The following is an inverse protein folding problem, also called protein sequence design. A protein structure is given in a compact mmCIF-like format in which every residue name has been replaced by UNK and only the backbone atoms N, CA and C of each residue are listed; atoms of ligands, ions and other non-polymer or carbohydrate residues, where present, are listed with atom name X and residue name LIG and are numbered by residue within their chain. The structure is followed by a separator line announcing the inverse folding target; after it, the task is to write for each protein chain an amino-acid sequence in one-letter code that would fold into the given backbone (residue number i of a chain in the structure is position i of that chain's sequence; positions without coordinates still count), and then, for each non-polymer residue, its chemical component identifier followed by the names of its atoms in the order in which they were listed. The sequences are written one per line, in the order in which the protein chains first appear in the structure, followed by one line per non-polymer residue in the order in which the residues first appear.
data_IF_455657782982
#
_entry.id   IF_455657782982
#
_cell.length_a   1.000
_cell.length_b   1.000
_cell.length_c   1.000
_cell.angle_alpha   90.00
_cell.angle_beta   90.00
_cell.angle_gamma   90.00
#
_symmetry.space_group_name_H-M   'P 1'
#
loop_
_entity.id
_entity.type
_entity.pdbx_description
1 polymer ?
#
# COMPACT_ATOMS: atom_id res chain seq x y z
N UNK A 1 3.41 -18.87 8.73
CA UNK A 1 2.99 -17.17 8.41
C UNK A 1 3.64 -17.46 7.14
N UNK A 2 4.74 -17.83 6.76
CA UNK A 2 5.92 -17.99 5.49
C UNK A 2 5.51 -18.76 4.17
N UNK A 3 5.35 -20.04 4.68
CA UNK A 3 4.75 -20.53 3.63
C UNK A 3 3.16 -20.34 3.01
N UNK A 4 2.21 -19.49 4.00
CA UNK A 4 1.24 -19.04 3.42
C UNK A 4 1.49 -17.35 2.29
N UNK A 5 2.75 -16.69 2.38
CA UNK A 5 3.38 -15.77 1.97
C UNK A 5 3.75 -16.53 0.62
N UNK A 6 4.77 -17.62 0.79
CA UNK A 6 4.98 -18.79 -0.52
C UNK A 6 3.87 -19.44 -1.35
N UNK A 7 3.01 -19.96 -0.98
CA UNK A 7 1.57 -19.63 -1.43
C UNK A 7 1.28 -18.70 -2.68
N UNK A 8 0.78 -17.78 -1.89
CA UNK A 8 0.15 -16.51 -2.59
C UNK A 8 1.03 -16.28 -3.52
N UNK A 9 2.42 -15.99 -3.13
CA UNK A 9 3.26 -15.91 -4.70
C UNK A 9 3.26 -16.57 -5.65
N UNK A 10 3.00 -17.94 -4.95
CA UNK A 10 3.23 -18.76 -6.59
C UNK A 10 1.78 -19.45 -7.33
N UNK A 11 0.92 -19.43 -6.29
CA UNK A 11 -0.66 -20.17 -6.93
C UNK A 11 -1.53 -18.78 -6.87
N UNK A 12 -1.43 -17.11 -6.32
CA UNK A 12 -2.07 -16.31 -6.95
C UNK A 12 -2.94 -15.63 -6.91
N UNK A 13 -3.68 -16.25 -8.02
CA UNK A 13 -4.90 -16.37 -8.56
C UNK A 13 -6.41 -17.06 -7.80
N UNK A 14 -5.84 -18.29 -7.08
CA UNK A 14 -6.48 -19.29 -6.20
C UNK A 14 -6.81 -19.11 -4.51
N UNK A 15 -7.70 -19.27 -3.89
CA UNK A 15 -7.93 -19.10 -2.95
C UNK A 15 -6.95 -19.74 -1.72
N UNK A 16 -6.30 -19.55 -0.85
CA UNK A 16 -5.32 -20.55 -0.18
C UNK A 16 -6.51 -21.91 0.10
N UNK A 17 -5.82 -22.97 -0.24
CA UNK A 17 -5.90 -24.49 -0.22
C UNK A 17 -5.61 -24.66 1.60
N UNK A 18 -6.03 -25.21 2.29
CA UNK A 18 -5.17 -25.55 3.73
C UNK A 18 -4.96 -26.39 3.56
N UNK A 19 -5.17 -27.82 2.47
CA UNK A 19 -4.60 -28.65 2.78
C UNK A 19 -3.01 -28.66 1.92
N UNK A 20 -3.22 -27.66 0.68
CA UNK A 20 -1.85 -27.39 0.11
C UNK A 20 -0.63 -26.42 1.37
N UNK A 21 -1.42 -25.61 2.24
CA UNK A 21 -0.95 -24.87 2.72
C UNK A 21 -0.40 -25.90 3.74
N UNK A 22 -0.62 -26.26 4.70
CA UNK A 22 -0.16 -27.38 5.78
C UNK A 22 0.89 -28.12 4.63
N UNK A 23 0.77 -28.56 3.96
CA UNK A 23 1.75 -29.54 3.07
C UNK A 23 2.96 -28.68 2.17
N UNK A 24 3.16 -27.72 2.25
CA UNK A 24 3.73 -26.32 2.22
C UNK A 24 4.39 -26.29 4.04
N UNK A 25 3.76 -26.11 4.63
CA UNK A 25 4.59 -25.65 5.98
C UNK A 25 4.86 -27.02 6.33
N UNK A 26 5.11 -28.37 5.59
CA UNK A 26 5.31 -29.16 6.97
C UNK A 26 4.99 -29.42 8.12
N UNK A 27 3.34 -29.25 8.40
CA UNK A 27 2.73 -29.27 9.61
C UNK A 27 1.78 -29.88 9.45
N UNK A 28 0.52 -30.42 10.06
CA UNK A 28 -0.55 -31.28 10.49
C UNK A 28 -1.41 -30.81 10.75
N UNK A 29 -3.07 -30.60 10.66
CA UNK A 29 -4.00 -30.09 10.83
C UNK A 29 -3.93 -29.60 12.02
N UNK A 30 -4.15 -30.08 13.22
CA UNK A 30 -3.78 -29.91 14.43
C UNK A 30 -3.13 -28.81 14.50
N UNK A 31 -1.69 -28.98 14.35
CA UNK A 31 -1.02 -27.70 14.62
C UNK A 31 -1.62 -26.22 13.40
N UNK A 32 -1.99 -26.30 12.61
CA UNK A 32 -2.46 -25.35 12.01
C UNK A 32 -4.01 -24.65 12.92
N UNK A 33 -4.79 -25.41 13.37
CA UNK A 33 -5.65 -24.65 13.87
C UNK A 33 -5.48 -24.48 15.35
N UNK A 34 -3.95 -25.10 15.96
CA UNK A 34 -3.56 -24.01 17.53
C UNK A 34 -3.16 -23.17 17.25
N UNK A 35 -2.99 -22.31 16.15
CA UNK A 35 -2.53 -21.09 16.13
C UNK A 35 -3.00 -20.35 14.91
N UNK A 36 -4.36 -20.33 14.23
CA UNK A 36 -5.40 -19.90 13.22
C UNK A 36 -6.75 -20.19 13.49
N UNK A 37 -7.28 -19.91 13.89
CA UNK A 37 -8.86 -20.15 13.78
C UNK A 37 -9.32 -20.62 12.13
N UNK A 38 -8.92 -19.68 11.51
CA UNK A 38 -9.24 -19.53 9.89
C UNK A 38 -8.30 -19.31 9.25
N UNK A 39 -8.46 -20.26 7.39
CA UNK A 39 -7.17 -19.66 6.35
C UNK A 39 -7.57 -18.70 6.29
N UNK A 40 -8.59 -17.79 6.90
CA UNK A 40 -8.93 -15.77 6.15
C UNK A 40 -7.59 -15.33 7.27
N UNK A 41 -7.36 -15.86 8.52
CA UNK A 41 -6.89 -15.65 9.52
C UNK A 41 -5.64 -15.36 9.29
N UNK A 42 -4.78 -16.88 9.07
CA UNK A 42 -3.39 -16.72 8.00
C UNK A 42 -3.12 -16.31 6.76
N UNK A 43 -4.18 -15.60 5.76
CA UNK A 43 -3.87 -15.21 4.84
C UNK A 43 -3.74 -13.22 5.43
N UNK A 44 -4.58 -13.26 6.74
CA UNK A 44 -4.45 -12.00 6.92
C UNK A 44 -2.79 -11.48 7.59
N UNK A 45 -2.58 -12.51 8.40
CA UNK A 45 -1.24 -12.48 8.74
C UNK A 45 -0.12 -12.35 7.72
N UNK A 46 -0.21 -12.90 6.94
CA UNK A 46 0.86 -13.14 5.64
C UNK A 46 0.87 -11.86 4.88
N UNK A 47 -0.93 -11.08 4.85
CA UNK A 47 -0.56 -10.06 4.25
C UNK A 47 0.21 -8.85 4.98
N UNK A 48 -0.28 -8.77 6.46
CA UNK A 48 0.38 -8.08 7.53
C UNK A 48 2.08 -8.09 7.68
N UNK A 49 2.10 -9.06 7.42
CA UNK A 49 3.48 -9.30 7.41
C UNK A 49 4.76 -8.71 5.94
N UNK A 50 3.66 -9.05 5.08
CA UNK A 50 4.48 -8.36 4.31
C UNK A 50 4.39 -6.61 3.80
N UNK A 51 3.02 -6.31 4.17
CA UNK A 51 3.08 -4.70 4.17
C UNK A 51 3.82 -4.57 5.37
N UNK A 52 4.32 -4.46 6.54
CA UNK A 52 5.20 -4.22 7.23
C UNK A 52 6.69 -4.37 6.78
N UNK A 53 6.90 -5.68 5.96
CA UNK A 53 8.52 -5.99 5.95
C UNK A 53 8.45 -4.57 4.91
N UNK A 54 7.70 -4.23 4.05
CA UNK A 54 7.69 -3.02 2.78
C UNK A 54 7.57 -1.72 3.38
N UNK A 55 7.14 -1.52 4.61
CA UNK A 55 7.04 -0.15 5.34
C UNK A 55 8.26 -0.39 6.14
N UNK A 56 8.86 -1.41 6.34
CA UNK A 56 10.51 -1.19 7.13
C UNK A 56 11.64 -0.41 6.08
N UNK A 57 11.42 -0.84 4.90
CA UNK A 57 12.45 -0.56 3.68
C UNK A 57 12.30 0.64 3.77
N UNK A 58 10.41 1.08 3.10
CA UNK A 58 10.16 2.71 3.00
C UNK A 58 10.65 3.36 3.68
N UNK A 59 10.91 2.85 5.41
CA UNK A 59 11.23 3.73 5.97
C UNK A 59 12.58 3.97 6.10
N UNK A 60 13.82 2.83 5.77
CA UNK A 60 14.70 3.06 5.38
C UNK A 60 15.48 4.09 4.84
N UNK A 61 14.49 3.90 2.93
CA UNK A 61 14.52 4.57 1.91
C UNK A 61 14.46 6.35 2.09
N UNK A 62 13.64 7.01 2.96
CA UNK A 62 13.56 7.79 3.20
C UNK A 62 13.77 8.33 4.81
N UNK A 63 15.18 7.92 5.55
CA UNK A 63 15.16 8.36 6.67
C UNK A 63 16.01 9.73 6.88
N UNK A 64 16.80 9.99 5.57
CA UNK A 64 17.28 11.05 5.38
C UNK A 64 16.47 12.39 4.68
N UNK A 65 15.46 11.85 4.37
CA UNK A 65 14.20 13.05 3.45
C UNK A 65 13.40 13.58 4.81
N UNK A 66 13.52 15.41 4.30
CA UNK A 66 13.11 16.07 5.67
C UNK A 66 11.26 16.71 4.80
N UNK A 67 11.48 16.18 3.57
CA UNK A 67 10.41 17.02 2.95
C UNK A 67 9.03 15.37 2.74
N UNK A 68 8.09 15.88 4.43
CA UNK A 68 7.12 15.25 5.27
C UNK A 68 5.89 15.33 4.09
N UNK A 69 6.02 16.27 3.10
CA UNK A 69 4.91 15.98 1.87
C UNK A 69 5.34 15.00 1.00
N UNK A 70 6.44 15.05 0.66
CA UNK A 70 6.64 14.33 -0.67
C UNK A 70 6.73 12.66 0.29
N UNK A 71 7.07 12.38 1.31
CA UNK A 71 6.81 11.07 2.15
C UNK A 71 5.31 10.62 2.12
N UNK A 72 4.19 11.40 2.32
CA UNK A 72 2.99 10.80 2.07
C UNK A 72 2.99 10.65 1.53
N UNK A 73 3.01 11.71 -0.04
CA UNK A 73 2.58 11.17 -1.45
C UNK A 73 3.49 9.82 -1.57
N UNK A 74 4.79 10.09 -1.52
CA UNK A 74 5.89 8.40 -1.81
C UNK A 74 5.40 7.23 -1.13
N UNK A 75 4.74 7.38 0.03
CA UNK A 75 3.74 6.10 0.66
C UNK A 75 2.96 5.50 -0.08
N UNK A 76 1.79 6.71 -0.36
CA UNK A 76 0.62 6.31 -1.54
C UNK A 76 1.03 5.11 -2.85
N UNK A 77 2.43 5.71 -3.59
CA UNK A 77 2.94 5.15 -5.15
C UNK A 77 3.06 4.01 -4.76
N UNK A 78 3.94 3.81 -3.56
CA UNK A 78 4.82 2.22 -2.61
C UNK A 78 3.32 1.99 -2.52
N UNK A 79 2.09 2.04 -1.73
CA UNK A 79 1.18 1.02 -1.69
C UNK A 79 0.81 0.62 -2.92
N UNK A 80 0.47 1.59 -3.87
CA UNK A 80 -0.08 1.29 -5.21
C UNK A 80 1.08 0.17 -5.57
N UNK A 81 2.49 0.15 -6.05
CA UNK A 81 3.13 -0.55 -6.54
C UNK A 81 2.87 -1.99 -5.52
N UNK A 82 3.22 -1.76 -4.27
CA UNK A 82 2.90 -3.12 -3.87
C UNK A 82 2.02 -4.18 -3.98
N UNK A 83 0.52 -3.49 -4.48
CA UNK A 83 -0.56 -4.22 -4.54
C UNK A 83 -0.42 -4.67 -6.41
N UNK A 84 -0.44 -3.73 -6.64
CA UNK A 84 -0.35 -3.74 -8.45
C UNK A 84 0.52 -5.26 -8.56
N UNK A 85 1.71 -5.66 -7.99
CA UNK A 85 2.92 -5.96 -8.01
C UNK A 85 2.50 -7.26 -7.23
N UNK A 86 1.62 -7.54 -6.72
CA UNK A 86 1.49 -8.66 -5.89
C UNK A 86 1.26 -9.94 -6.86
N UNK A 87 1.75 -10.86 -6.38
CA UNK A 87 1.22 -12.02 -7.37
C UNK A 87 -0.32 -12.83 -6.88
N UNK A 88 -0.72 -12.22 -5.61
CA UNK A 88 -2.02 -12.03 -5.26
C UNK A 88 -2.69 -11.42 -5.17
N UNK A 89 -2.72 -10.58 -6.40
CA UNK A 89 -3.58 -9.15 -6.29
C UNK A 89 -5.03 -9.45 -6.72
N UNK A 90 -5.31 -10.29 -7.30
CA UNK A 90 -6.50 -10.84 -7.53
C UNK A 90 -7.44 -11.12 -6.27
N UNK A 91 -6.60 -12.17 -6.12
CA UNK A 91 -7.54 -11.85 -4.38
C UNK A 91 -7.85 -11.47 -3.23
N UNK A 92 -6.27 -10.16 -3.42
CA UNK A 92 -6.30 -8.79 -2.14
C UNK A 92 -7.73 -8.17 -3.36
N UNK A 93 -7.73 -8.22 -4.37
CA UNK A 93 -8.85 -7.32 -4.93
C UNK A 93 -10.71 -8.18 -4.54
N UNK A 94 -10.74 -9.30 -4.17
CA UNK A 94 -11.92 -9.52 -3.59
C UNK A 94 -12.09 -9.16 -1.95
N UNK A 95 -11.12 -9.14 -1.32
CA UNK A 95 -11.52 -9.01 0.37
C UNK A 95 -10.79 -6.95 0.37
N UNK A 96 -11.17 -6.48 -0.21
CA UNK A 96 -10.58 -4.82 -0.38
C UNK A 96 -10.64 -4.35 1.43
N UNK A 97 -11.65 -4.77 1.58
CA UNK A 97 -11.75 -4.26 3.25
C UNK A 97 -10.50 -5.16 4.01
N UNK A 98 -10.23 -6.31 3.98
CA UNK A 98 -9.10 -6.97 4.95
C UNK A 98 -7.92 -5.80 4.10
N UNK A 99 -6.98 -5.42 3.51
CA UNK A 99 -6.11 -4.98 2.92
C UNK A 99 -6.35 -3.57 2.90
N UNK A 100 -7.51 -2.86 3.07
CA UNK A 100 -7.94 -1.45 3.87
C UNK A 100 -7.55 -1.71 5.71
N UNK A 101 -8.06 -2.85 6.04
CA UNK A 101 -7.89 -2.76 7.67
C UNK A 101 -6.09 -3.24 7.80
N UNK A 102 -5.62 -3.72 7.14
CA UNK A 102 -4.22 -4.27 7.07
C UNK A 102 -3.17 -2.69 6.88
N UNK A 103 -3.39 -1.76 5.96
CA UNK A 103 -2.76 -0.74 6.21
C UNK A 103 -3.22 0.39 6.52
N UNK A 104 -4.61 -0.10 7.58
CA UNK A 104 -5.07 0.88 8.74
C UNK A 104 -4.09 0.59 9.44
N UNK A 105 -3.80 -0.89 10.04
CA UNK A 105 -3.12 -0.72 11.34
C UNK A 105 -1.85 -0.52 11.38
N UNK A 106 -1.06 -0.77 10.19
CA UNK A 106 0.35 -0.47 10.16
C UNK A 106 1.02 0.58 9.63
N UNK A 107 0.07 1.06 8.41
CA UNK A 107 0.79 2.41 8.13
C UNK A 107 -0.02 3.56 8.81
N UNK A 108 -1.03 3.35 9.28
CA UNK A 108 -1.34 4.32 10.08
C UNK A 108 -0.34 5.68 10.92
N UNK A 109 0.10 4.83 11.89
CA UNK A 109 0.71 5.60 12.81
C UNK A 109 1.84 6.49 12.12
N UNK A 110 2.77 5.63 11.32
CA UNK A 110 3.76 6.26 10.36
C UNK A 110 3.11 7.51 9.59
N UNK A 111 1.91 7.16 9.04
CA UNK A 111 1.49 8.41 8.27
C UNK A 111 0.61 9.82 9.30
N UNK A 112 0.89 9.57 10.12
CA UNK A 112 0.47 10.56 11.25
C UNK A 112 1.39 11.26 11.46
N UNK A 113 2.77 10.59 11.55
CA UNK A 113 3.31 11.23 12.18
C UNK A 113 4.00 12.26 10.98
N UNK A 114 4.07 11.71 10.12
CA UNK A 114 4.39 12.40 8.56
C UNK A 114 3.88 13.95 8.42
N UNK A 115 2.64 13.70 9.03
CA UNK A 115 1.53 15.16 9.00
C UNK A 115 1.93 15.97 9.95
N UNK A 116 2.18 15.39 11.23
CA UNK A 116 2.33 16.06 12.38
C UNK A 116 3.96 16.73 12.07
N UNK A 117 4.85 15.86 11.57
CA UNK A 117 6.20 16.38 11.09
C UNK A 117 5.92 17.70 10.31
N UNK A 118 5.18 17.44 8.95
CA UNK A 118 4.92 18.47 7.98
C UNK A 118 4.29 19.53 8.63
N UNK A 119 3.10 19.51 9.21
CA UNK A 119 2.63 20.68 10.54
C UNK A 119 4.05 21.78 11.00
N UNK A 120 5.00 20.94 12.23
CA UNK A 120 5.49 21.04 12.81
C UNK A 120 7.09 22.22 11.90
N UNK A 121 7.26 21.40 10.71
CA UNK A 121 8.31 21.75 9.94
C UNK A 121 7.19 23.07 9.38
N UNK A 122 6.15 23.29 9.00
CA UNK A 122 5.52 24.68 8.41
C UNK A 122 5.69 24.09 7.12
N UNK A 123 5.57 23.21 6.34
CA UNK A 123 5.82 22.76 5.29
C UNK A 123 3.84 22.07 4.89
N UNK A 124 3.22 22.76 5.58
CA UNK A 124 1.86 22.82 4.93
C UNK A 124 1.28 23.78 5.86
N UNK A 125 0.66 24.76 4.38
CA UNK A 125 0.31 26.03 5.18
C UNK A 125 -1.63 25.94 5.93
N UNK A 126 -2.18 26.96 6.76
CA UNK A 126 -3.39 26.99 7.59
C UNK A 126 -3.44 25.81 8.05
N UNK A 127 -2.62 24.62 8.16
CA UNK A 127 -3.17 22.99 9.25
C UNK A 127 -2.35 23.27 10.10
N UNK A 128 -3.01 22.53 10.87
CA UNK A 128 -2.75 22.74 12.67
C UNK A 128 -2.66 20.91 13.16
N UNK A 129 -2.00 20.82 14.13
CA UNK A 129 -2.48 19.72 14.61
C UNK A 129 -3.90 19.15 15.30
N UNK A 130 -4.90 20.01 15.04
CA UNK A 130 -6.46 19.84 15.19
C UNK A 130 -6.58 19.17 14.33
N UNK A 131 -5.90 19.63 13.03
CA UNK A 131 -6.61 18.87 11.53
C UNK A 131 -6.47 17.48 11.62
N UNK A 132 -5.88 16.61 12.50
CA UNK A 132 -5.08 14.89 11.91
C UNK A 132 -6.61 14.59 12.17
N UNK A 133 -7.77 14.58 12.70
CA UNK A 133 -8.92 14.00 12.27
C UNK A 133 -9.76 14.26 10.93
N UNK A 134 -9.62 15.23 10.20
CA UNK A 134 -9.57 15.15 9.18
C UNK A 134 -8.83 14.56 8.13
N UNK A 135 -7.38 14.86 8.20
CA UNK A 135 -6.32 14.35 7.90
C UNK A 135 -6.62 12.27 7.43
N UNK A 136 -7.01 12.13 8.99
CA UNK A 136 -7.27 10.36 9.25
C UNK A 136 -8.45 9.95 8.26
N UNK A 137 -9.54 11.46 8.00
CA UNK A 137 -10.15 11.11 7.10
C UNK A 137 -10.50 11.07 5.70
N UNK A 138 -9.66 11.86 5.27
CA UNK A 138 -9.16 12.12 3.59
C UNK A 138 -8.56 10.90 3.51
N UNK A 139 -7.61 10.19 4.31
CA UNK A 139 -6.90 8.99 4.12
C UNK A 139 -7.66 8.25 3.89
N UNK A 140 -8.96 7.83 4.55
CA UNK A 140 -9.30 6.72 4.55
C UNK A 140 -10.18 6.81 3.08
N UNK A 141 -10.26 8.13 2.62
CA UNK A 141 -10.97 7.93 1.61
C UNK A 141 -9.91 7.65 0.65
N UNK A 142 -9.08 7.97 0.61
CA UNK A 142 -7.68 7.94 -0.37
C UNK A 142 -7.47 6.28 -0.39
N UNK A 143 -7.77 5.70 0.67
CA UNK A 143 -7.27 4.19 0.58
C UNK A 143 -8.28 3.26 -0.39
N UNK A 144 -9.63 3.79 -0.23
CA UNK A 144 -10.67 3.07 -0.89
C UNK A 144 -10.77 3.81 -2.99
N UNK A 145 -10.33 5.18 -2.56
CA UNK A 145 -10.12 5.47 -4.03
C UNK A 145 -8.64 4.83 -4.35
N UNK A 146 -7.71 4.68 -3.75
CA UNK A 146 -6.37 3.57 -4.26
C UNK A 146 -6.58 2.11 -4.92
N UNK A 147 -7.40 1.71 -3.52
CA UNK A 147 -8.03 0.16 -4.18
C UNK A 147 -8.47 0.35 -5.76
N UNK A 148 -9.51 1.09 -5.82
CA UNK A 148 -10.50 1.31 -7.37
C UNK A 148 -9.42 1.12 -8.10
N UNK A 149 -8.61 2.82 -7.91
CA UNK A 149 -7.36 2.56 -8.91
C UNK A 149 -6.48 1.48 -9.40
N UNK A 150 -6.21 0.34 -8.18
CA UNK A 150 -5.58 -0.65 -8.44
C UNK A 150 -6.43 -1.54 -9.53
N UNK A 151 -7.57 -1.78 -9.29
CA UNK A 151 -8.26 -2.32 -10.10
C UNK A 151 -8.83 -1.89 -11.35
N UNK A 152 -8.20 -0.81 -11.80
CA UNK A 152 -7.97 0.06 -12.86
C UNK A 152 -6.85 -0.34 -13.63
N UNK A 153 -5.82 -0.60 -12.94
CA UNK A 153 -4.38 -0.95 -13.44
C UNK A 153 -4.28 -2.40 -13.62
N UNK A 154 -5.16 -3.26 -13.18
CA UNK A 154 -4.94 -4.77 -13.36
C UNK A 154 -5.88 -4.96 -14.57
N UNK A 155 -7.01 -4.13 -14.70
CA UNK A 155 -8.14 -4.31 -15.55
C UNK A 155 -7.25 -3.80 -16.74
N UNK A 156 -5.60 -3.28 -17.04
CA UNK A 156 -5.53 -2.62 -18.36
C UNK A 156 -5.72 -0.96 -18.62
N UNK A 157 -6.97 -0.18 -17.90
CA UNK A 157 -6.94 0.81 -18.26
C UNK A 157 -6.46 1.99 -17.81
N UNK A 158 -5.74 1.72 -16.79
CA UNK A 158 -4.52 2.61 -16.80
C UNK A 158 -2.89 2.10 -16.36
N UNK A 159 -1.96 2.80 -16.47
CA UNK A 159 -0.66 2.44 -15.79
C UNK A 159 -1.14 3.18 -14.28
N UNK A 160 0.21 2.15 -13.95
CA UNK A 160 0.48 2.70 -11.95
C UNK A 160 0.38 4.32 -11.76
N UNK A 161 1.76 4.51 -12.95
CA UNK A 161 1.86 5.68 -13.19
C UNK A 161 0.68 6.64 -13.40
N UNK A 162 -0.34 6.28 -14.03
CA UNK A 162 -1.58 7.24 -14.33
C UNK A 162 -2.67 7.10 -13.16
N UNK A 163 -2.35 6.05 -12.35
CA UNK A 163 -3.32 5.58 -10.93
C UNK A 163 -2.70 6.82 -10.12
N UNK A 164 -1.39 6.70 -9.98
CA UNK A 164 -0.94 7.30 -8.94
C UNK A 164 -1.28 8.93 -9.10
N UNK A 165 -0.86 9.42 -10.53
CA UNK A 165 -1.37 10.72 -10.91
C UNK A 165 -2.38 11.02 -10.85
N UNK A 166 -3.47 10.60 -10.84
CA UNK A 166 -5.38 10.74 -11.22
C UNK A 166 -5.24 11.15 -9.98
N UNK A 167 -4.91 9.86 -8.48
CA UNK A 167 -5.45 9.97 -7.42
C UNK A 167 -5.02 11.16 -6.59
N UNK A 168 -3.42 11.34 -6.77
CA UNK A 168 -3.15 12.70 -6.37
C UNK A 168 -3.60 13.96 -6.60
N UNK A 169 -3.49 14.39 -7.49
CA UNK A 169 -4.20 15.33 -7.90
C UNK A 169 -5.99 15.53 -7.59
N UNK A 170 -6.61 14.31 -7.74
CA UNK A 170 -7.77 14.78 -7.39
C UNK A 170 -8.46 13.93 -5.85
N UNK A 171 -7.28 13.97 -4.99
CA UNK A 171 -7.57 13.53 -3.87
C UNK A 171 -6.87 14.28 -2.90
N UNK A 172 -7.69 15.11 -2.02
CA UNK A 172 -6.62 16.33 -1.16
C UNK A 172 -6.25 15.31 0.36
N UNK A 173 -5.15 14.55 0.09
CA UNK A 173 -5.02 14.18 1.89
C UNK A 173 -4.41 15.10 2.40
N UNK A 174 -3.98 16.14 2.40
CA UNK A 174 -3.62 17.32 2.47
C UNK A 174 -3.60 18.70 1.84
N UNK A 175 -4.19 19.12 3.12
CA UNK A 175 -4.81 20.92 2.29
C UNK A 175 -3.42 21.51 1.82
N UNK A 176 -2.69 21.52 0.76
CA UNK A 176 -1.57 22.01 0.21
C UNK A 176 -1.78 22.61 -1.17
N UNK A 177 -1.66 23.81 -1.56
CA UNK A 177 -1.54 24.70 -2.47
C UNK A 177 -1.35 23.78 -3.79
N UNK A 178 -1.83 23.83 -5.11
CA UNK A 178 -1.70 22.95 -6.41
C UNK A 178 -0.14 23.03 -6.62
N UNK A 179 -0.07 24.23 -6.81
CA UNK A 179 1.51 24.18 -7.27
C UNK A 179 2.68 23.38 -6.18
N UNK A 180 2.61 23.54 -5.00
CA UNK A 180 3.01 22.74 -4.39
C UNK A 180 2.76 20.87 -4.88
N UNK A 181 1.40 20.69 -4.40
CA UNK A 181 1.34 19.16 -5.16
C UNK A 181 1.93 18.72 -6.03
N UNK A 182 1.49 19.51 -6.98
CA UNK A 182 2.31 19.24 -8.64
C UNK A 182 3.68 19.22 -8.98
N UNK A 183 4.35 20.26 -7.83
CA UNK A 183 5.55 19.83 -7.51
C UNK A 183 6.72 18.89 -6.91
N UNK A 184 5.87 18.27 -5.89
CA UNK A 184 6.02 16.80 -5.22
C UNK A 184 5.30 15.99 -6.43
N UNK A 185 4.51 16.02 -6.82
CA UNK A 185 4.43 14.75 -7.64
C UNK A 185 5.33 14.65 -8.84
N UNK A 186 5.82 15.66 -9.62
CA UNK A 186 6.60 15.63 -10.87
C UNK A 186 7.77 15.56 -9.92
N UNK A 187 8.49 15.43 -9.05
CA UNK A 187 9.60 15.25 -8.12
C UNK A 187 9.74 13.39 -8.12
N UNK A 188 8.49 12.82 -7.70
CA UNK A 188 8.17 11.61 -7.41
C UNK A 188 8.75 10.67 -8.51
N UNK A 189 7.72 11.45 -9.94
CA UNK A 189 7.68 10.99 -11.02
C UNK A 189 9.19 10.76 -11.58
N UNK A 190 10.07 11.51 -11.39
CA UNK A 190 11.22 11.72 -11.39
C UNK A 190 12.19 10.96 -11.16
N UNK A 191 11.65 10.55 -10.06
CA UNK A 191 13.19 10.10 -8.98
C UNK A 191 12.60 8.45 -9.39
N UNK A 192 11.41 8.13 -9.65
CA UNK A 192 10.79 6.45 -9.97
C UNK A 192 10.95 6.37 -11.41
N UNK A 193 12.20 6.45 -11.98
CA UNK A 193 12.52 5.44 -12.63
C UNK A 193 11.98 4.10 -13.45
N UNK A 194 11.98 3.43 -12.77
CA UNK A 194 11.62 1.87 -12.78
C UNK A 194 10.09 1.26 -13.15
N UNK A 195 9.50 2.74 -13.57
CA UNK A 195 7.60 2.02 -14.21
C UNK A 195 7.75 1.73 -15.80
N UNK A 196 9.14 2.24 -16.34
CA UNK A 196 9.41 2.16 -18.07
C UNK A 196 9.66 0.61 -18.35
N UNK A 197 10.08 -0.17 -17.28
CA UNK A 197 10.72 -1.70 -17.77
C UNK A 197 10.07 -2.99 -17.69
N UNK A 198 8.58 -3.08 -18.25
CA UNK A 198 7.59 -3.96 -18.52
C UNK A 198 6.54 -4.04 -19.37
N UNK A 199 7.28 -2.76 -20.85
CA UNK A 199 6.78 -2.84 -22.44
C UNK A 199 7.48 -3.65 -22.76
N UNK A 200 6.93 -5.07 -23.00
CA UNK A 200 6.84 -6.01 -24.62
C UNK A 200 8.58 -6.46 -24.71
N UNK A 201 8.57 -7.76 -23.71
CA UNK A 201 9.35 -9.04 -24.86
C UNK A 201 8.34 -10.05 -24.58
N UNK A 202 7.35 -10.35 -24.93
CA UNK A 202 6.78 -11.45 -25.19
C UNK A 202 5.41 -10.88 -26.50
N UNK A 203 6.16 -11.04 -27.54
CA UNK A 203 5.00 -11.52 -28.40
C UNK A 203 5.33 -12.56 -29.44
#
# INVERSE_FOLDING_TARGET
IDAAITYLNTEGKEKISLKKLIKIADVGYGTFYNHFDSVEAIQYEALNKTVRNTLIDFKLGVKHEKDYVYIIYLALLRGINLLVNSPSIHWLLEDVQMVIQVFKETSQPNMENNFLNAVKAKQIQNTTIEDLLEFRTARHYMQWAAMGAVQQVVDGELTEREAFEKLSKNINVIDIPEKQRNAVIARILSETHHWEVKDNDDK
#
